data_IF_537286534106
#
_entry.id   IF_537286534106
#
_cell.length_a   1.000
_cell.length_b   1.000
_cell.length_c   1.000
_cell.angle_alpha   90.00
_cell.angle_beta   90.00
_cell.angle_gamma   90.00
#
_symmetry.space_group_name_H-M   'P 1'
#
loop_
_entity.id
_entity.type
_entity.pdbx_description
1 polymer ?
#
# COMPACT_ATOMS: atom_id res chain seq x y z
N UNK A 1 13.29 27.79 3.60
CA UNK A 1 12.45 26.60 5.04
C UNK A 1 12.77 26.81 6.15
N UNK A 2 12.21 26.96 7.52
CA UNK A 2 12.56 27.43 8.53
C UNK A 2 12.96 25.37 9.01
N UNK A 3 14.03 25.27 9.69
CA UNK A 3 14.49 24.22 10.10
C UNK A 3 13.78 23.33 10.90
N UNK A 4 12.98 22.18 10.79
CA UNK A 4 12.17 21.42 11.92
C UNK A 4 12.94 21.81 13.08
N UNK A 5 11.43 21.95 14.37
CA UNK A 5 12.34 22.31 15.28
C UNK A 5 12.96 20.86 16.20
N UNK A 6 13.73 20.88 16.64
CA UNK A 6 13.96 20.07 17.81
C UNK A 6 13.45 19.66 18.71
N UNK A 7 12.96 18.57 18.87
CA UNK A 7 12.41 18.28 20.02
C UNK A 7 13.76 17.31 21.49
N UNK A 8 14.07 17.81 22.47
CA UNK A 8 14.52 17.71 23.58
C UNK A 8 14.03 17.43 24.50
N UNK A 9 12.91 18.22 25.15
CA UNK A 9 11.94 18.44 26.50
C UNK A 9 10.46 18.41 26.24
N UNK A 10 10.39 18.03 27.23
CA UNK A 10 8.41 18.21 27.15
C UNK A 10 7.49 19.54 26.84
N UNK A 11 8.55 20.81 27.27
CA UNK A 11 8.37 22.20 27.04
C UNK A 11 8.58 22.29 25.93
N UNK A 12 9.34 21.37 24.63
CA UNK A 12 9.33 21.74 23.13
C UNK A 12 8.01 21.12 22.75
N UNK A 13 7.60 19.98 23.21
CA UNK A 13 6.20 19.59 22.66
C UNK A 13 5.17 20.57 23.20
N UNK A 14 5.14 21.17 24.00
CA UNK A 14 4.15 22.05 25.17
C UNK A 14 4.27 23.71 23.39
N UNK A 15 5.40 23.63 23.25
CA UNK A 15 5.35 25.04 22.67
C UNK A 15 4.81 24.61 20.93
N UNK A 16 4.92 23.40 20.94
CA UNK A 16 4.80 22.79 19.13
C UNK A 16 3.07 22.98 19.30
N UNK A 17 2.23 22.58 20.46
CA UNK A 17 1.05 21.72 20.73
C UNK A 17 0.21 23.31 20.98
N UNK A 18 1.16 24.36 20.91
CA UNK A 18 0.35 25.90 20.97
C UNK A 18 -0.29 26.14 19.62
N UNK A 19 -0.25 25.45 18.63
CA UNK A 19 -0.56 25.43 17.69
C UNK A 19 -1.70 24.80 17.08
N UNK A 20 -2.90 24.55 16.87
CA UNK A 20 -3.94 24.05 16.64
C UNK A 20 -3.50 22.64 15.41
N UNK A 21 -3.81 21.83 15.55
CA UNK A 21 -3.67 20.87 14.28
C UNK A 21 -4.37 21.49 13.34
N UNK A 22 -5.68 22.19 13.07
CA UNK A 22 -6.25 22.91 11.93
C UNK A 22 -5.86 24.04 11.60
N UNK A 23 -4.46 24.73 12.41
CA UNK A 23 -3.88 25.55 11.36
C UNK A 23 -2.59 25.52 10.81
N UNK A 24 -2.43 24.23 10.86
CA UNK A 24 -0.86 23.02 10.24
C UNK A 24 -1.66 23.17 9.19
N UNK A 25 -0.57 23.55 8.53
CA UNK A 25 -0.58 22.62 6.38
C UNK A 25 -0.35 21.70 6.54
N UNK A 26 -1.50 20.92 7.06
CA UNK A 26 -1.14 19.29 6.35
C UNK A 26 -1.88 18.87 5.67
N UNK A 27 -1.18 17.77 4.68
CA UNK A 27 -1.90 17.22 3.94
C UNK A 27 -3.13 16.50 3.87
N UNK A 28 -4.19 16.62 3.46
CA UNK A 28 -5.78 16.31 3.38
C UNK A 28 -6.23 14.94 3.25
N UNK A 29 -4.74 14.60 2.66
CA UNK A 29 -4.44 12.76 2.12
C UNK A 29 -2.59 12.58 2.04
N UNK A 30 -2.91 10.70 2.28
CA UNK A 30 -1.92 10.52 1.86
C UNK A 30 -1.10 10.78 1.02
N UNK A 31 -2.04 10.56 -0.10
CA UNK A 31 -1.73 11.04 -1.64
C UNK A 31 -1.62 12.84 -1.67
N UNK A 32 -2.12 13.00 -1.23
CA UNK A 32 -1.52 14.85 -1.17
C UNK A 32 0.05 15.09 -0.56
N UNK A 33 0.15 14.15 0.85
CA UNK A 33 1.43 14.15 0.97
C UNK A 33 2.52 13.87 0.05
N UNK A 34 2.72 12.72 -0.63
CA UNK A 34 3.38 11.76 -1.60
C UNK A 34 3.35 13.40 -3.01
N UNK A 35 2.39 13.86 -3.25
CA UNK A 35 2.31 14.91 -4.34
C UNK A 35 2.75 15.67 -3.76
N UNK A 36 3.18 16.28 -3.11
CA UNK A 36 3.87 17.74 -2.10
C UNK A 36 5.43 17.31 -1.52
N UNK A 37 5.34 16.15 -1.58
CA UNK A 37 7.06 15.42 -1.66
C UNK A 37 7.44 15.42 -2.84
N UNK A 38 6.87 14.88 -3.86
CA UNK A 38 7.16 14.78 -5.24
C UNK A 38 7.57 16.18 -6.18
N UNK A 39 6.71 17.02 -5.46
CA UNK A 39 6.84 18.42 -6.06
C UNK A 39 7.70 19.21 -5.29
N UNK A 40 8.32 18.92 -4.07
CA UNK A 40 9.60 19.71 -3.65
C UNK A 40 10.87 18.96 -4.10
N UNK A 41 11.37 17.74 -4.35
CA UNK A 41 11.99 16.82 -5.11
C UNK A 41 11.69 15.41 -5.32
N UNK A 42 11.81 15.66 -6.76
CA UNK A 42 11.07 14.42 -7.22
C UNK A 42 11.75 13.24 -7.86
N UNK A 43 13.13 13.95 -7.52
CA UNK A 43 14.39 12.60 -7.62
C UNK A 43 15.07 12.35 -6.41
N UNK A 44 14.34 12.92 -4.96
CA UNK A 44 15.03 12.13 -3.77
C UNK A 44 14.46 10.78 -3.44
N UNK A 45 15.49 9.69 -2.89
CA UNK A 45 14.43 8.19 -2.94
C UNK A 45 13.37 8.26 -2.05
N UNK A 46 12.20 7.15 -2.95
CA UNK A 46 11.48 7.27 -1.75
C UNK A 46 10.99 6.03 -1.35
N UNK A 47 11.50 4.65 -2.35
CA UNK A 47 11.39 3.62 -1.62
C UNK A 47 12.37 2.98 -2.50
N UNK A 48 13.26 1.87 -1.48
CA UNK A 48 14.25 0.80 -1.98
C UNK A 48 13.72 -0.70 -1.34
N UNK A 49 13.76 -1.33 -2.09
CA UNK A 49 13.13 -2.65 -1.95
C UNK A 49 14.24 -3.87 -1.92
N UNK A 50 14.30 -5.14 -1.14
CA UNK A 50 15.75 -5.75 -1.68
C UNK A 50 14.71 -6.68 -1.47
N UNK A 51 14.74 -8.08 -2.56
CA UNK A 51 13.94 -9.46 -2.57
C UNK A 51 15.09 -10.40 -1.91
N UNK A 52 15.97 -10.51 -1.87
CA UNK A 52 16.88 -11.56 -1.61
C UNK A 52 17.89 -11.66 -0.33
N UNK A 53 18.22 -10.38 0.12
CA UNK A 53 19.18 -9.69 0.98
C UNK A 53 20.61 -10.07 0.98
N UNK A 54 20.95 -10.69 -0.39
CA UNK A 54 22.24 -11.00 -1.06
C UNK A 54 23.34 -9.58 -0.62
N UNK A 55 24.78 -9.78 -0.79
CA UNK A 55 25.40 -8.74 -0.33
C UNK A 55 25.47 -8.24 -2.07
N UNK A 56 25.58 -8.68 -2.91
CA UNK A 56 25.43 -8.17 -4.50
C UNK A 56 23.98 -7.74 -4.90
N UNK A 57 22.89 -8.33 -4.14
CA UNK A 57 21.42 -7.84 -5.02
C UNK A 57 21.15 -6.05 -4.73
N UNK A 58 21.07 -5.90 -6.51
CA UNK A 58 20.72 -4.24 -6.19
C UNK A 58 19.39 -4.34 -6.18
N UNK A 59 19.59 -2.94 -5.02
CA UNK A 59 17.76 -2.94 -4.66
C UNK A 59 16.98 -2.40 -5.97
N UNK A 60 15.64 -2.41 -5.75
CA UNK A 60 14.66 -1.79 -6.86
C UNK A 60 14.58 -1.01 -5.80
N UNK A 61 14.56 0.66 -7.07
CA UNK A 61 14.50 1.81 -6.07
C UNK A 61 13.51 2.66 -6.92
N UNK A 62 12.45 3.18 -6.57
CA UNK A 62 12.08 4.29 -7.25
C UNK A 62 11.93 5.62 -6.36
N UNK A 63 12.07 6.84 -7.49
CA UNK A 63 12.18 8.05 -6.26
C UNK A 63 10.65 8.45 -6.05
N UNK A 64 10.39 10.27 -5.70
CA UNK A 64 9.14 10.39 -5.36
C UNK A 64 8.00 10.52 -6.70
N UNK A 65 8.66 11.02 -7.49
CA UNK A 65 8.16 11.03 -8.99
C UNK A 65 7.87 9.75 -9.02
N UNK A 66 8.42 8.96 -9.27
CA UNK A 66 8.06 7.36 -9.99
C UNK A 66 7.03 6.37 -9.10
N UNK A 67 7.43 6.81 -7.76
CA UNK A 67 6.31 6.23 -6.66
C UNK A 67 5.13 7.16 -7.05
N UNK A 68 4.43 8.32 -6.95
CA UNK A 68 3.34 8.70 -7.13
C UNK A 68 2.87 8.99 -8.34
N UNK A 69 3.89 8.18 -9.65
CA UNK A 69 3.22 7.42 -10.85
C UNK A 69 2.31 6.44 -10.77
N UNK A 70 3.10 5.33 -9.76
CA UNK A 70 2.73 4.32 -9.65
C UNK A 70 1.34 4.21 -8.40
N UNK A 71 1.70 5.04 -7.22
CA UNK A 71 0.40 5.37 -6.54
C UNK A 71 -0.88 5.41 -7.45
N UNK A 72 -0.65 6.34 -8.42
CA UNK A 72 -1.56 7.05 -9.29
C UNK A 72 -2.16 6.18 -10.27
N UNK A 73 -1.37 5.17 -11.00
CA UNK A 73 -1.69 4.38 -11.48
C UNK A 73 -2.63 2.91 -11.41
N UNK A 74 -2.21 2.86 -10.16
CA UNK A 74 -3.19 1.78 -9.44
C UNK A 74 -4.46 2.34 -9.20
N UNK A 75 -4.91 3.80 -8.05
CA UNK A 75 -5.77 4.13 -8.06
C UNK A 75 -6.77 4.18 -9.19
N UNK A 76 -6.19 4.35 -10.40
CA UNK A 76 -7.01 4.55 -11.53
C UNK A 76 -7.59 3.29 -12.11
N UNK A 77 -6.58 2.08 -11.43
CA UNK A 77 -6.89 0.67 -12.27
C UNK A 77 -7.80 0.19 -11.08
N UNK A 78 -7.85 0.47 -9.64
CA UNK A 78 -8.92 0.26 -8.79
C UNK A 78 -10.30 0.52 -9.50
N UNK A 79 -10.36 1.74 -9.56
CA UNK A 79 -11.13 2.82 -10.28
C UNK A 79 -12.09 1.99 -11.15
N UNK A 80 -10.89 1.51 -12.12
CA UNK A 80 -11.76 1.44 -13.58
C UNK A 80 -12.43 -0.26 -13.34
N UNK A 81 -11.94 -0.92 -12.23
CA UNK A 81 -12.48 -1.99 -11.74
C UNK A 81 -13.44 -2.15 -11.00
N UNK A 82 -14.23 -0.71 -10.46
CA UNK A 82 -15.46 -0.50 -10.26
C UNK A 82 -15.28 -0.34 -8.83
N UNK A 83 -14.01 0.18 -7.98
CA UNK A 83 -13.89 0.61 -6.40
C UNK A 83 -14.34 1.93 -6.32
N UNK A 84 -15.19 2.16 -5.52
CA UNK A 84 -15.66 3.66 -5.10
C UNK A 84 -15.29 4.16 -4.05
N UNK A 85 -15.57 5.35 -3.65
CA UNK A 85 -15.09 5.87 -2.47
C UNK A 85 -16.36 5.10 -1.35
N UNK A 86 -16.17 4.98 -0.34
CA UNK A 86 -16.92 3.83 0.53
C UNK A 86 -16.47 2.70 0.74
N UNK A 87 -16.27 1.95 -0.49
CA UNK A 87 -16.05 0.48 -0.64
C UNK A 87 -14.36 0.36 -0.58
N UNK A 88 -14.53 -0.88 -0.48
CA UNK A 88 -12.81 -1.44 0.42
C UNK A 88 -11.98 -2.26 -1.06
N UNK A 89 -10.30 -2.43 -0.76
CA UNK A 89 -10.11 -2.96 -1.38
C UNK A 89 -9.10 -4.01 -0.35
N UNK A 90 -9.08 -5.20 -0.08
CA UNK A 90 -8.54 -6.15 0.16
C UNK A 90 -6.74 -6.90 0.21
N UNK A 91 -5.88 -6.66 0.93
CA UNK A 91 -4.82 -7.56 0.16
C UNK A 91 -4.14 -8.74 1.06
N UNK A 92 -3.86 -9.32 0.87
CA UNK A 92 -3.06 -10.50 0.78
C UNK A 92 -1.80 -10.29 -0.35
N UNK A 93 -0.89 -9.51 0.58
CA UNK A 93 0.87 -9.52 0.13
C UNK A 93 2.10 -9.37 1.05
N UNK A 94 2.92 -9.99 0.40
CA UNK A 94 4.42 -9.64 1.89
C UNK A 94 4.63 -8.86 1.56
N UNK A 95 5.48 -7.68 1.87
CA UNK A 95 6.28 -6.70 2.56
C UNK A 95 6.62 -6.33 0.49
N UNK A 96 5.96 -6.01 -0.59
CA UNK A 96 6.42 -5.38 -1.63
C UNK A 96 6.73 -3.93 -2.29
N UNK A 97 6.95 -3.85 -2.83
CA UNK A 97 7.20 -2.94 -3.58
C UNK A 97 5.23 -2.26 -4.03
N UNK A 98 4.72 -3.68 -4.63
CA UNK A 98 3.15 -3.42 -4.93
C UNK A 98 2.52 -3.46 -3.34
N UNK A 99 3.13 -3.78 -2.50
CA UNK A 99 2.31 -3.58 -1.07
C UNK A 99 2.07 -2.02 -0.57
N UNK A 100 2.91 -1.17 -1.11
CA UNK A 100 2.97 0.03 -1.31
C UNK A 100 1.78 0.82 -1.93
N UNK A 101 2.27 0.22 -3.49
CA UNK A 101 1.30 0.69 -4.32
C UNK A 101 -0.31 0.21 -4.05
N UNK A 102 -0.78 -0.84 -3.72
CA UNK A 102 -2.05 -1.42 -3.04
C UNK A 102 -2.79 -0.21 -1.72
N UNK A 103 -1.75 -0.30 -0.76
CA UNK A 103 -2.07 0.55 0.16
C UNK A 103 -2.59 2.33 -0.45
N UNK A 104 -1.40 2.53 -0.90
CA UNK A 104 -1.23 4.06 -1.18
C UNK A 104 -2.49 4.60 -2.75
N UNK A 105 -2.63 3.59 -3.31
CA UNK A 105 -3.10 3.71 -3.91
C UNK A 105 -4.83 3.31 -3.85
N UNK A 106 -4.87 2.43 -3.22
CA UNK A 106 -5.99 2.07 -2.32
C UNK A 106 -6.93 2.81 -1.87
N UNK A 107 -5.80 3.57 -0.90
CA UNK A 107 -6.37 4.90 -0.04
C UNK A 107 -7.05 6.08 -0.99
N UNK A 108 -6.62 6.40 -1.93
CA UNK A 108 -6.86 7.45 -3.01
C UNK A 108 -8.03 6.97 -3.89
N UNK A 109 -8.57 5.55 -3.76
CA UNK A 109 -9.10 5.35 -4.72
C UNK A 109 -10.69 4.96 -3.51
N UNK A 110 -10.47 4.27 -2.19
CA UNK A 110 -11.50 4.10 -1.41
C UNK A 110 -10.85 4.15 -0.17
N UNK A 111 -11.35 2.26 0.38
CA UNK A 111 -10.44 1.92 1.74
C UNK A 111 -9.68 0.90 1.31
N UNK A 112 -8.54 0.91 2.21
CA UNK A 112 -7.64 0.05 1.83
C UNK A 112 -8.38 -1.21 3.26
N UNK A 113 -8.20 -2.40 3.19
CA UNK A 113 -7.87 -3.32 4.51
C UNK A 113 -7.15 -4.45 4.35
N UNK A 114 -5.87 -4.45 4.85
CA UNK A 114 -4.88 -4.96 5.23
C UNK A 114 -4.76 -6.34 5.85
N UNK A 115 -4.52 -7.36 5.29
CA UNK A 115 -5.15 -8.88 5.80
C UNK A 115 -3.56 -9.49 6.13
N UNK A 116 -3.08 -9.79 7.04
CA UNK A 116 -2.12 -10.87 7.49
C UNK A 116 -2.25 -11.79 6.53
N UNK A 117 -0.91 -12.07 5.87
CA UNK A 117 -1.09 -13.32 4.70
C UNK A 117 -0.83 -14.78 5.89
N UNK A 118 -0.20 -14.70 6.88
CA UNK A 118 -0.50 -15.99 7.68
C UNK A 118 -1.38 -16.63 8.15
N UNK A 119 -2.89 -15.86 8.11
CA UNK A 119 -4.45 -16.12 8.34
C UNK A 119 -4.08 -17.25 7.84
N UNK A 120 -4.91 -18.20 8.15
CA UNK A 120 -6.09 -19.51 7.42
C UNK A 120 -7.06 -18.57 6.63
N UNK A 121 -7.64 -19.43 5.34
CA UNK A 121 -8.16 -19.01 4.28
C UNK A 121 -9.49 -18.91 5.18
N UNK A 122 -10.24 -19.18 5.98
CA UNK A 122 -11.47 -19.09 7.08
C UNK A 122 -11.65 -17.80 7.39
N UNK A 123 -10.54 -17.25 8.09
CA UNK A 123 -10.67 -16.04 9.03
C UNK A 123 -9.81 -14.97 8.10
N UNK A 124 -9.36 -15.26 6.53
CA UNK A 124 -9.16 -14.16 5.80
C UNK A 124 -10.43 -13.79 5.27
N UNK A 125 -11.49 -15.41 4.25
CA UNK A 125 -12.52 -14.53 4.42
C UNK A 125 -13.67 -13.61 5.15
N UNK A 126 -13.65 -14.26 6.66
CA UNK A 126 -14.43 -13.67 7.38
C UNK A 126 -13.67 -11.90 7.59
N UNK A 127 -12.81 -11.57 7.30
CA UNK A 127 -11.74 -10.09 7.00
C UNK A 127 -12.41 -9.60 5.67
N UNK A 128 -12.39 -10.37 4.90
CA UNK A 128 -12.56 -9.69 3.57
C UNK A 128 -14.49 -9.59 3.66
N UNK A 129 -15.27 -10.33 4.23
CA UNK A 129 -16.73 -10.24 4.38
C UNK A 129 -16.99 -8.76 5.28
N UNK A 130 -16.70 -8.84 6.65
CA UNK A 130 -16.38 -7.76 7.45
C UNK A 130 -16.39 -6.14 6.90
N UNK A 131 -14.99 -6.38 6.15
CA UNK A 131 -14.89 -4.98 5.02
C UNK A 131 -15.74 -5.12 4.10
N UNK A 132 -16.41 -5.51 3.61
CA UNK A 132 -17.44 -5.66 2.03
C UNK A 132 -16.63 -5.28 1.36
N UNK A 133 -15.40 -6.28 1.45
CA UNK A 133 -14.23 -5.89 -0.19
C UNK A 133 -14.76 -5.83 -1.10
N UNK A 134 -14.76 -5.35 -2.48
CA UNK A 134 -15.04 -5.24 -3.67
C UNK A 134 -13.73 -5.64 -4.95
N UNK A 135 -12.38 -5.80 -4.12
CA UNK A 135 -11.56 -6.00 -4.86
C UNK A 135 -10.29 -6.73 -3.74
N UNK A 136 -9.38 -7.75 -4.28
CA UNK A 136 -8.30 -8.07 -3.48
C UNK A 136 -7.18 -8.25 -4.31
N UNK A 137 -6.51 -8.01 -3.66
CA UNK A 137 -4.81 -7.68 -4.58
C UNK A 137 -4.38 -9.34 -3.39
N UNK A 138 -3.59 -9.99 -4.43
CA UNK A 138 -2.74 -11.27 -3.73
C UNK A 138 -1.38 -11.28 -4.60
N UNK A 139 -0.20 -12.14 -4.16
CA UNK A 139 0.49 -12.80 -5.14
C UNK A 139 0.17 -13.76 -5.63
N UNK A 140 0.68 -13.67 -7.17
CA UNK A 140 0.39 -15.21 -8.17
C UNK A 140 0.69 -16.09 -7.95
N UNK A 141 0.77 -17.19 -8.32
CA UNK A 141 1.32 -18.30 -7.80
C UNK A 141 3.35 -18.63 -7.50
N UNK A 142 3.89 -18.74 -6.10
CA UNK A 142 5.30 -18.20 -5.88
C UNK A 142 5.95 -19.04 -5.04
N UNK A 143 7.01 -19.41 -5.67
CA UNK A 143 7.99 -20.87 -4.80
C UNK A 143 7.71 -19.86 -2.73
N UNK A 144 7.43 -20.49 -2.31
CA UNK A 144 7.42 -20.99 -0.67
C UNK A 144 6.71 -20.02 0.09
N UNK A 145 5.16 -20.02 -0.65
CA UNK A 145 4.08 -19.29 -0.44
C UNK A 145 2.88 -20.08 -0.56
N UNK A 146 1.76 -19.93 0.19
CA UNK A 146 0.91 -20.49 -0.02
C UNK A 146 -0.56 -19.64 -0.40
N UNK A 147 0.01 -18.58 -0.60
CA UNK A 147 -1.18 -17.22 -0.37
C UNK A 147 -1.68 -17.43 -1.94
N UNK A 148 -1.66 -17.72 -2.82
CA UNK A 148 -2.42 -17.88 -4.25
C UNK A 148 -3.28 -19.24 -3.80
N UNK A 149 -2.71 -20.63 -3.28
CA UNK A 149 -4.03 -21.37 -2.44
C UNK A 149 -4.93 -21.30 -1.62
N UNK A 150 -4.71 -20.51 -0.82
CA UNK A 150 -5.81 -19.39 0.15
C UNK A 150 -6.99 -19.01 -0.70
N UNK A 151 -6.57 -18.38 -1.32
CA UNK A 151 -7.27 -17.48 -2.44
C UNK A 151 -8.29 -18.44 -3.39
N UNK A 152 -7.58 -19.26 -3.98
CA UNK A 152 -8.17 -20.52 -4.42
C UNK A 152 -9.44 -20.70 -3.79
N UNK A 153 -9.30 -21.49 -2.61
CA UNK A 153 -9.65 -22.42 -1.78
C UNK A 153 -10.97 -21.20 -1.28
N UNK A 154 -10.80 -20.24 -1.38
CA UNK A 154 -11.89 -18.86 -1.04
C UNK A 154 -13.03 -18.71 -2.41
N UNK A 155 -12.72 -18.99 -3.57
CA UNK A 155 -13.21 -19.15 -4.78
C UNK A 155 -14.34 -19.78 -4.85
N UNK A 156 -15.61 -18.42 -4.99
CA UNK A 156 -17.74 -18.79 -4.61
C UNK A 156 -17.70 -18.75 -3.31
N UNK A 157 -16.96 -18.26 -2.36
CA UNK A 157 -16.80 -17.99 -0.99
C UNK A 157 -17.42 -15.76 -0.34
N UNK A 158 -16.87 -15.73 -1.69
CA UNK A 158 -16.78 -14.07 -2.02
C UNK A 158 -18.26 -13.45 -2.54
N UNK A 159 -18.78 -13.23 -2.37
CA UNK A 159 -20.04 -13.11 -3.65
C UNK A 159 -19.97 -11.31 -3.67
N UNK A 160 -19.49 -10.59 -3.08
CA UNK A 160 -19.45 -9.36 -3.26
C UNK A 160 -17.90 -8.47 -3.77
N UNK A 161 -16.98 -10.03 -4.00
CA UNK A 161 -15.68 -9.76 -4.59
C UNK A 161 -15.95 -9.67 -6.42
N UNK A 162 -15.75 -8.45 -6.74
CA UNK A 162 -15.67 -8.37 -8.34
C UNK A 162 -14.49 -8.57 -8.96
N UNK A 163 -13.20 -8.52 -8.77
CA UNK A 163 -12.36 -8.93 -9.08
C UNK A 163 -10.80 -9.56 -7.90
N UNK A 164 -9.99 -10.33 -8.84
CA UNK A 164 -8.68 -10.62 -8.01
C UNK A 164 -7.54 -10.10 -8.82
N UNK A 165 -7.19 -9.31 -8.28
CA UNK A 165 -5.85 -9.00 -8.73
C UNK A 165 -4.76 -9.79 -8.50
N UNK A 166 -3.77 -10.08 -9.72
CA UNK A 166 -2.55 -11.07 -8.97
C UNK A 166 -1.27 -9.72 -9.38
N UNK A 167 -0.28 -10.13 -8.39
CA UNK A 167 0.85 -9.46 -8.45
C UNK A 167 1.92 -10.58 -9.24
N UNK A 168 2.50 -10.70 -9.96
CA UNK A 168 2.95 -11.28 -10.68
C UNK A 168 4.68 -11.34 -10.74
N UNK A 169 5.21 -12.15 -9.79
CA UNK A 169 7.18 -12.25 -9.31
C UNK A 169 7.76 -13.33 -9.91
N UNK A 170 7.10 -13.85 -10.94
CA UNK A 170 7.65 -15.48 -11.96
C UNK A 170 9.12 -14.77 -12.60
N UNK A 171 9.25 -13.30 -12.96
CA UNK A 171 10.36 -12.79 -13.66
C UNK A 171 10.95 -12.54 -12.50
N UNK A 172 11.16 -12.40 -11.25
CA UNK A 172 12.12 -12.38 -10.31
C UNK A 172 12.78 -13.45 -10.02
N UNK A 173 12.40 -14.57 -10.55
CA UNK A 173 12.96 -16.08 -9.99
C UNK A 173 14.19 -16.06 -10.91
N UNK A 174 15.74 -16.70 -10.34
CA UNK A 174 16.08 -17.36 -11.09
C UNK A 174 16.20 -18.35 -11.95
N UNK A 175 16.72 -18.62 -13.04
CA UNK A 175 16.21 -19.32 -14.32
C UNK A 175 17.04 -20.32 -13.71
#
# INVERSE_FOLDING_TARGET
>A
MTAAPIIRSLADIELIEQTPLAARDLPASTYELIQRSAARDPEAPALSFILQGTADEQPYRLNYSELLSKVTQTANAFHRLGLRPGKAVSFLLPNLPQTHFTIWGGEAAGIVNAINPLLDAEHIAELIHASDSELLVTLAPFPGTDLWAKVEALRGQLPNLKAVICVDMANLLPE
#
